data_IF_699722590961
#
_entry.id   IF_699722590961
#
_cell.length_a   1.000
_cell.length_b   1.000
_cell.length_c   1.000
_cell.angle_alpha   90.00
_cell.angle_beta   90.00
_cell.angle_gamma   90.00
#
_symmetry.space_group_name_H-M   'P 1'
#
loop_
_entity.id
_entity.type
_entity.pdbx_description
1 polymer ?
#
# COMPACT_ATOMS: atom_id res chain seq x y z
N UNK A 1 16.90 -4.26 -1.37
CA UNK A 1 15.99 -4.33 0.48
C UNK A 1 16.06 -3.00 0.54
N UNK A 2 14.58 -3.00 0.53
CA UNK A 2 13.44 -1.92 1.17
C UNK A 2 12.52 -2.39 1.95
N UNK A 3 12.44 -1.25 2.92
CA UNK A 3 11.44 -0.96 3.65
C UNK A 3 10.67 0.35 3.53
N UNK A 4 8.84 -0.03 3.73
CA UNK A 4 8.33 1.41 3.85
C UNK A 4 7.44 1.70 5.23
N UNK A 5 7.38 2.77 5.72
CA UNK A 5 6.23 2.66 6.82
C UNK A 5 5.27 2.38 6.19
N UNK A 6 4.10 1.83 6.52
CA UNK A 6 2.42 1.50 5.99
C UNK A 6 1.63 1.97 6.65
N UNK A 7 0.25 2.55 6.14
CA UNK A 7 -0.89 2.22 7.02
C UNK A 7 -1.83 0.97 6.09
N UNK A 8 -2.21 -0.48 7.03
CA UNK A 8 -3.11 -0.98 6.49
C UNK A 8 -4.39 -0.44 6.70
N UNK A 9 -5.69 -0.80 5.73
CA UNK A 9 -6.86 0.52 6.01
C UNK A 9 -7.93 -0.25 5.09
N UNK A 10 -9.65 -0.29 5.55
CA UNK A 10 -10.21 -0.74 5.04
C UNK A 10 -11.10 0.45 4.06
N UNK A 11 -11.55 -0.04 2.75
CA UNK A 11 -12.10 1.31 2.02
C UNK A 11 -13.22 0.76 1.76
N UNK A 12 -14.21 1.46 1.86
CA UNK A 12 -15.98 1.23 1.79
C UNK A 12 -16.30 2.18 0.67
N UNK A 13 -17.37 2.01 -0.62
CA UNK A 13 -17.30 2.79 -1.56
C UNK A 13 -18.40 3.54 -1.62
N UNK A 14 -18.81 5.04 -1.81
CA UNK A 14 -20.09 5.38 -1.98
C UNK A 14 -21.12 4.85 -2.22
N UNK A 15 -21.09 3.71 -3.40
CA UNK A 15 -21.86 2.65 -3.83
C UNK A 15 -22.50 1.54 -3.58
N UNK A 16 -21.58 1.36 -2.32
CA UNK A 16 -21.79 0.11 -1.89
C UNK A 16 -22.87 0.04 -0.95
N UNK A 17 -23.68 -1.35 -0.68
CA UNK A 17 -24.69 -1.76 0.29
C UNK A 17 -24.07 -1.56 1.26
N UNK A 18 -25.01 -1.27 2.34
CA UNK A 18 -24.73 -1.48 3.97
C UNK A 18 -24.58 -3.19 3.94
N UNK A 19 -22.85 -4.01 4.36
CA UNK A 19 -22.46 -4.43 4.33
C UNK A 19 -21.89 -5.60 3.30
N UNK A 20 -21.56 -5.23 2.10
CA UNK A 20 -20.34 -4.71 1.22
C UNK A 20 -19.27 -4.96 2.33
N UNK A 21 -18.53 -5.74 0.96
CA UNK A 21 -16.61 -6.24 1.71
C UNK A 21 -16.24 -4.36 1.68
N UNK A 22 -15.79 -4.33 2.83
CA UNK A 22 -14.38 -3.17 2.25
C UNK A 22 -13.62 -3.81 1.83
N UNK A 23 -12.98 -2.80 0.61
CA UNK A 23 -11.71 -3.44 0.30
C UNK A 23 -10.36 -3.15 1.21
N UNK A 24 -9.39 -4.23 1.42
CA UNK A 24 -8.57 -3.69 2.19
C UNK A 24 -7.46 -2.65 1.02
N UNK A 25 -6.81 -1.87 2.07
CA UNK A 25 -5.57 -1.19 1.18
C UNK A 25 -4.31 -0.92 1.97
N UNK A 26 -2.95 -0.71 1.45
CA UNK A 26 -2.08 -0.54 1.95
C UNK A 26 -1.36 1.18 1.19
N UNK A 27 -1.11 1.62 1.90
CA UNK A 27 -0.84 3.15 1.95
C UNK A 27 0.34 3.50 2.45
N UNK A 28 1.42 4.38 1.55
CA UNK A 28 2.74 4.68 2.44
C UNK A 28 2.45 5.62 3.02
N UNK A 29 2.75 5.49 4.89
CA UNK A 29 2.37 6.61 5.82
C UNK A 29 2.78 8.39 5.35
N UNK A 30 3.81 8.19 4.54
CA UNK A 30 4.34 9.71 4.12
C UNK A 30 2.80 10.32 3.43
N UNK A 31 2.25 9.50 2.41
CA UNK A 31 1.29 9.89 1.76
C UNK A 31 0.19 9.97 1.99
N UNK A 32 -0.55 9.01 3.21
CA UNK A 32 -1.43 8.65 3.92
C UNK A 32 -2.43 9.56 3.84
N UNK A 33 -2.33 10.69 4.19
CA UNK A 33 -2.83 11.87 5.02
C UNK A 33 -3.85 12.37 4.07
N UNK A 34 -2.83 12.96 3.16
CA UNK A 34 -3.39 13.31 1.97
C UNK A 34 -4.64 12.21 0.83
N UNK A 35 -3.72 11.45 0.92
CA UNK A 35 -4.42 10.18 0.31
C UNK A 35 -6.16 10.10 0.54
N UNK A 36 -6.14 9.60 2.20
CA UNK A 36 -7.26 9.93 2.91
C UNK A 36 -8.18 10.97 2.34
N UNK A 37 -7.50 11.85 2.57
CA UNK A 37 -8.70 13.27 2.47
C UNK A 37 -8.88 13.16 0.80
N UNK A 38 -8.07 13.18 -0.07
CA UNK A 38 -9.12 12.96 -1.54
C UNK A 38 -9.69 11.61 -2.09
N UNK A 39 -9.50 10.88 -0.78
CA UNK A 39 -10.63 9.04 -0.90
C UNK A 39 -12.54 9.47 -0.04
N UNK A 40 -11.62 10.36 1.11
CA UNK A 40 -13.01 11.05 1.58
C UNK A 40 -14.04 12.17 0.94
N UNK A 41 -13.08 13.13 1.45
CA UNK A 41 -13.77 14.70 0.72
C UNK A 41 -13.76 14.41 -0.48
N UNK A 42 -13.35 14.05 -1.71
CA UNK A 42 -13.14 14.20 -3.29
C UNK A 42 -13.77 13.37 -3.43
N UNK A 43 -13.71 12.03 -3.38
CA UNK A 43 -14.29 10.82 -4.00
C UNK A 43 -15.84 10.38 -3.07
N UNK A 44 -15.74 10.27 -1.92
CA UNK A 44 -16.89 9.88 -1.10
C UNK A 44 -16.50 8.50 -0.76
N UNK A 45 -15.50 8.23 -0.50
CA UNK A 45 -15.24 6.70 0.07
C UNK A 45 -15.14 6.81 0.95
N UNK A 46 -15.43 5.81 2.47
CA UNK A 46 -15.08 5.52 3.57
C UNK A 46 -14.06 5.09 4.23
N UNK A 47 -13.00 5.28 4.94
CA UNK A 47 -11.98 4.67 5.43
C UNK A 47 -12.00 4.25 6.86
N UNK A 48 -12.08 2.58 7.13
CA UNK A 48 -12.26 2.17 8.00
C UNK A 48 -10.77 1.32 8.64
N UNK A 49 -10.61 1.45 10.15
CA UNK A 49 -10.03 0.23 11.29
C UNK A 49 -8.08 1.06 10.02
N UNK A 50 -7.79 1.63 10.70
CA UNK A 50 -5.93 1.86 10.29
C UNK A 50 -5.01 1.27 11.20
N UNK A 51 -3.94 0.30 11.00
CA UNK A 51 -3.11 -0.26 11.76
C UNK A 51 -1.79 0.03 10.99
N UNK A 52 -0.80 0.36 11.59
CA UNK A 52 0.23 0.83 11.21
C UNK A 52 1.53 -0.31 11.35
N UNK A 53 1.96 -0.22 10.22
CA UNK A 53 3.19 -1.23 9.70
C UNK A 53 4.47 -1.31 9.15
N UNK A 54 5.25 -1.90 8.84
CA UNK A 54 6.22 -2.07 7.88
C UNK A 54 6.16 -2.72 6.84
N UNK A 55 5.89 -2.43 5.53
CA UNK A 55 6.22 -3.02 3.87
C UNK A 55 7.68 -3.46 4.24
N UNK A 56 8.04 -4.98 3.82
CA UNK A 56 9.03 -4.98 3.68
C UNK A 56 9.46 -6.32 2.56
N UNK A 57 10.36 -6.05 1.69
CA UNK A 57 10.80 -7.09 0.41
C UNK A 57 10.96 -8.24 0.83
N UNK A 58 10.81 -9.15 -0.03
CA UNK A 58 10.96 -10.76 0.42
C UNK A 58 12.54 -10.92 0.58
N UNK A 59 13.81 -10.23 0.13
CA UNK A 59 14.77 -10.61 0.05
C UNK A 59 15.03 -9.73 1.52
N UNK A 60 14.57 -9.03 2.08
CA UNK A 60 14.87 -8.02 3.05
C UNK A 60 14.13 -9.00 4.06
N UNK A 61 12.95 -9.86 3.98
CA UNK A 61 11.91 -10.39 5.00
C UNK A 61 13.08 -11.90 5.03
N UNK A 62 13.58 -12.38 4.30
CA UNK A 62 14.37 -14.02 4.26
C UNK A 62 15.40 -13.79 4.89
N UNK A 63 16.21 -12.35 4.70
CA UNK A 63 18.04 -12.24 5.53
C UNK A 63 16.96 -12.17 7.04
N UNK A 64 16.08 -11.41 7.09
CA UNK A 64 15.96 -10.74 8.89
C UNK A 64 14.38 -12.31 9.51
N UNK A 65 14.67 -13.41 9.04
CA UNK A 65 13.32 -13.85 9.85
C UNK A 65 12.78 -13.75 10.94
N UNK A 66 13.63 -12.84 11.79
CA UNK A 66 13.03 -12.46 13.43
C UNK A 66 12.03 -11.51 12.90
N UNK A 67 11.71 -10.68 11.56
CA UNK A 67 10.95 -9.61 11.62
C UNK A 67 9.42 -10.83 10.87
N UNK A 68 9.41 -11.41 10.87
CA UNK A 68 8.48 -12.59 9.91
C UNK A 68 8.09 -13.64 10.66
N UNK A 69 8.98 -14.17 12.36
CA UNK A 69 8.59 -15.25 12.91
C UNK A 69 8.29 -15.02 13.85
N UNK A 70 6.83 -15.40 13.55
CA UNK A 70 5.87 -15.23 15.30
C UNK A 70 4.97 -14.04 14.75
N UNK A 71 5.17 -13.24 14.33
CA UNK A 71 4.59 -12.21 13.31
C UNK A 71 3.66 -12.34 12.60
N UNK A 72 2.21 -12.36 12.69
CA UNK A 72 1.06 -12.18 11.20
C UNK A 72 1.80 -11.30 10.28
N UNK A 73 2.16 -11.83 9.20
CA UNK A 73 2.36 -11.16 8.10
C UNK A 73 1.33 -11.44 6.76
N UNK A 74 0.75 -10.34 6.15
CA UNK A 74 0.01 -10.24 4.84
C UNK A 74 0.84 -9.81 3.63
N UNK A 75 0.84 -11.00 2.79
CA UNK A 75 1.71 -10.79 1.29
C UNK A 75 1.13 -9.62 0.33
N UNK A 76 1.99 -8.78 0.25
CA UNK A 76 1.41 -7.83 -0.47
C UNK A 76 2.92 -7.45 -1.54
N UNK A 77 2.26 -7.03 -2.79
CA UNK A 77 2.72 -6.67 -4.08
C UNK A 77 2.99 -5.16 -4.03
N UNK A 78 4.22 -4.63 -3.89
CA UNK A 78 4.78 -3.69 -4.83
C UNK A 78 4.79 -3.26 -6.14
N UNK A 79 3.80 -2.77 -6.98
CA UNK A 79 3.84 -2.19 -8.69
C UNK A 79 4.60 -0.48 -8.34
N UNK A 80 5.75 -0.57 -9.07
CA UNK A 80 6.28 0.57 -9.69
C UNK A 80 6.62 0.74 -11.20
N UNK A 81 6.04 2.53 -11.74
CA UNK A 81 6.90 2.54 -12.78
C UNK A 81 7.00 3.91 -13.11
N UNK A 82 7.41 4.63 -14.22
CA UNK A 82 7.69 6.06 -14.03
C UNK A 82 6.26 6.45 -15.03
N UNK A 83 6.14 7.23 -14.96
CA UNK A 83 4.91 8.12 -15.56
C UNK A 83 4.89 9.01 -16.38
N UNK A 84 4.89 9.78 -18.02
CA UNK A 84 5.23 11.01 -18.07
C UNK A 84 5.12 11.28 -19.35
N UNK A 85 4.16 12.31 -19.99
CA UNK A 85 4.18 12.87 -21.24
C UNK A 85 5.44 13.13 -21.87
N UNK A 86 5.21 12.76 -23.36
CA UNK A 86 6.42 13.38 -24.01
C UNK A 86 6.89 14.60 -23.75
N UNK A 87 8.05 14.71 -23.57
CA UNK A 87 8.75 15.88 -23.23
C UNK A 87 9.15 16.42 -21.57
N UNK A 88 8.11 15.70 -21.05
CA UNK A 88 7.94 15.94 -19.55
C UNK A 88 8.55 15.04 -18.74
N UNK A 89 8.82 15.40 -17.58
CA UNK A 89 10.12 14.76 -16.34
C UNK A 89 8.77 13.79 -15.81
N UNK A 90 8.92 12.75 -16.06
CA UNK A 90 8.22 11.69 -15.35
C UNK A 90 8.81 11.56 -13.81
N UNK A 91 7.13 11.03 -13.59
CA UNK A 91 7.11 10.90 -12.15
C UNK A 91 6.59 9.46 -11.58
N UNK A 92 7.56 8.90 -10.27
CA UNK A 92 7.41 7.75 -10.13
C UNK A 92 5.75 7.73 -9.57
N UNK A 93 5.35 6.09 -10.42
CA UNK A 93 4.02 6.22 -9.71
C UNK A 93 4.24 4.19 -8.59
N UNK A 94 3.76 4.56 -7.67
CA UNK A 94 4.49 3.30 -6.37
C UNK A 94 2.98 2.77 -5.84
N UNK A 95 2.99 1.42 -5.68
CA UNK A 95 1.31 1.15 -5.45
C UNK A 95 1.63 -0.46 -4.01
N UNK A 96 1.25 -0.60 -3.48
CA UNK A 96 0.67 -1.88 -2.90
C UNK A 96 -0.46 -2.43 -2.96
N UNK A 97 -0.56 -3.68 -3.38
CA UNK A 97 -1.89 -4.51 -3.75
C UNK A 97 -1.54 -6.11 -2.55
N UNK A 98 -3.24 -6.09 -1.83
CA UNK A 98 -3.12 -7.51 -1.28
C UNK A 98 -2.67 -8.09 -2.61
N UNK A 99 -1.63 -9.37 -2.29
CA UNK A 99 -1.27 -10.77 -3.13
C UNK A 99 -2.29 -11.72 -3.51
N UNK A 100 -3.11 -12.13 -2.86
CA UNK A 100 -4.67 -12.42 -3.22
C UNK A 100 -5.27 -11.62 -4.27
N UNK A 101 -5.70 -10.87 -4.32
CA UNK A 101 -6.39 -9.80 -5.52
C UNK A 101 -5.54 -8.97 -6.14
N UNK A 102 -4.39 -9.61 -6.73
CA UNK A 102 -3.07 -8.50 -7.18
C UNK A 102 -3.57 -8.66 -8.57
N UNK A 103 -3.46 -9.48 -9.41
CA UNK A 103 -3.50 -9.81 -10.77
C UNK A 103 -4.83 -9.30 -11.40
N UNK A 104 -6.11 -8.92 -10.53
CA UNK A 104 -7.27 -8.28 -10.73
C UNK A 104 -7.28 -6.78 -10.42
N UNK A 105 -6.56 -6.09 -9.39
CA UNK A 105 -6.55 -4.64 -9.16
C UNK A 105 -5.45 -4.68 -10.47
N UNK A 106 -4.49 -4.91 -10.71
CA UNK A 106 -3.41 -4.54 -11.89
C UNK A 106 -4.42 -4.46 -12.69
N UNK A 107 -5.09 -5.59 -13.23
CA UNK A 107 -5.48 -4.88 -15.08
C UNK A 107 -6.41 -3.43 -14.39
N UNK A 108 -7.05 -3.50 -13.52
CA UNK A 108 -7.85 -2.12 -13.91
C UNK A 108 -7.33 -1.05 -13.37
N UNK A 109 -5.90 -0.87 -12.43
CA UNK A 109 -5.21 -0.21 -11.91
C UNK A 109 -4.56 0.39 -13.23
N UNK A 110 -4.12 -0.32 -14.65
CA UNK A 110 -3.01 -0.09 -15.44
C UNK A 110 -4.43 0.61 -16.38
N UNK A 111 -5.81 0.28 -16.43
CA UNK A 111 -6.28 0.97 -17.56
C UNK A 111 -6.68 2.94 -17.09
N UNK A 112 -6.23 3.57 -16.27
CA UNK A 112 -6.16 4.73 -16.08
C UNK A 112 -4.59 5.33 -16.37
N UNK A 113 -3.81 4.49 -17.01
CA UNK A 113 -2.66 4.96 -17.60
C UNK A 113 -2.48 4.94 -19.32
N UNK A 114 -2.13 5.60 -19.77
CA UNK A 114 -2.12 5.59 -21.51
C UNK A 114 -0.92 4.82 -21.57
N UNK A 115 -0.77 3.54 -22.08
CA UNK A 115 0.76 2.69 -22.21
C UNK A 115 1.92 3.34 -22.64
N UNK A 116 1.73 4.48 -23.86
CA UNK A 116 3.09 5.48 -24.19
C UNK A 116 3.10 6.42 -23.72
N UNK A 117 2.67 6.67 -22.17
CA UNK A 117 3.60 7.37 -21.19
C UNK A 117 4.14 6.58 -20.11
N UNK A 118 3.96 5.50 -19.78
CA UNK A 118 4.66 4.53 -18.87
C UNK A 118 6.22 4.37 -19.74
N UNK A 119 7.11 5.02 -18.94
CA UNK A 119 8.36 4.86 -19.19
C UNK A 119 8.89 3.52 -18.43
N UNK A 120 9.77 2.74 -19.52
CA UNK A 120 10.41 1.37 -18.64
C UNK A 120 9.34 0.25 -18.58
N UNK A 121 10.31 -0.51 -17.88
CA UNK A 121 9.17 -1.84 -17.51
C UNK A 121 8.66 -1.60 -16.30
N UNK A 122 7.24 -2.03 -16.07
CA UNK A 122 6.55 -2.02 -14.92
C UNK A 122 7.23 -2.91 -14.39
N UNK A 123 7.58 -2.95 -12.68
CA UNK A 123 8.41 -3.51 -12.07
C UNK A 123 7.48 -4.04 -10.52
N UNK A 124 7.47 -4.87 -10.68
CA UNK A 124 6.44 -5.57 -9.67
C UNK A 124 7.86 -6.60 -8.33
N UNK A 125 7.49 -6.19 -7.30
CA UNK A 125 7.99 -6.55 -6.13
C UNK A 125 7.42 -7.38 -5.08
N UNK A 126 7.29 -8.82 -4.51
CA UNK A 126 6.75 -9.13 -3.55
C UNK A 126 7.42 -8.27 -2.02
N UNK A 127 6.52 -8.53 -1.06
CA UNK A 127 6.13 -8.42 0.38
C UNK A 127 5.96 -8.37 1.45
N UNK A 128 6.06 -8.25 2.27
CA UNK A 128 5.36 -8.94 3.23
C UNK A 128 4.73 -6.88 4.13
N UNK A 129 3.37 -7.11 4.73
CA UNK A 129 3.37 -5.94 5.78
C UNK A 129 3.40 -6.86 6.98
N UNK A 130 3.70 -5.99 7.43
CA UNK A 130 3.97 -6.51 9.47
C UNK A 130 3.66 -5.49 10.07
N UNK A 131 2.63 -5.57 10.83
CA UNK A 131 1.62 -4.84 11.35
C UNK A 131 2.45 -5.06 12.57
N UNK A 132 2.84 -3.51 13.12
CA UNK A 132 3.87 -2.55 14.60
C UNK A 132 2.64 -2.55 15.63
N UNK A 133 3.00 -3.78 16.61
CA UNK A 133 2.06 -3.03 18.17
C UNK A 133 2.27 -2.12 18.68
N UNK A 134 1.19 -1.70 19.20
CA UNK A 134 1.27 -0.19 19.57
C UNK A 134 1.95 -0.29 21.19
N UNK A 135 2.65 -1.62 21.44
CA UNK A 135 3.25 -0.94 22.76
C UNK A 135 4.53 -0.71 22.74
N UNK A 136 4.92 -0.59 21.70
CA UNK A 136 5.99 0.45 21.12
C UNK A 136 5.91 2.08 21.05
N UNK A 137 5.00 2.34 20.82
CA UNK A 137 4.69 3.80 20.65
C UNK A 137 4.20 4.78 22.23
N UNK A 138 4.80 4.09 23.21
CA UNK A 138 4.98 4.57 24.51
C UNK A 138 6.44 5.62 25.06
N UNK A 139 6.62 6.42 24.38
CA UNK A 139 7.48 7.37 25.18
C UNK A 139 7.58 7.23 26.22
N UNK A 140 7.99 7.13 27.40
CA UNK A 140 7.83 7.31 28.90
C UNK A 140 7.13 6.62 29.90
N UNK A 141 7.32 5.79 30.31
CA UNK A 141 7.33 5.84 31.73
C UNK A 141 8.79 5.06 32.37
N UNK A 142 9.58 5.83 32.62
CA UNK A 142 10.39 5.30 33.94
C UNK A 142 10.37 6.01 34.97
N UNK A 143 10.19 5.22 36.10
CA UNK A 143 9.97 5.59 37.91
C UNK A 143 10.14 6.55 38.28
#
# INVERSE_FOLDING_TARGET
MKRVEMVRCRVQSPDSDPGDDATLRYVPFEIFRLWRYLMEEVKGFRIEAFELGLWVDEEMASRNTHLTSGVPSDPVMEVSFTYGAHGEVGRPVIRYFPKDSFERIMQIFLRNFRKENIHGATRQVQGYFLPVDDDEASPGASP
#
